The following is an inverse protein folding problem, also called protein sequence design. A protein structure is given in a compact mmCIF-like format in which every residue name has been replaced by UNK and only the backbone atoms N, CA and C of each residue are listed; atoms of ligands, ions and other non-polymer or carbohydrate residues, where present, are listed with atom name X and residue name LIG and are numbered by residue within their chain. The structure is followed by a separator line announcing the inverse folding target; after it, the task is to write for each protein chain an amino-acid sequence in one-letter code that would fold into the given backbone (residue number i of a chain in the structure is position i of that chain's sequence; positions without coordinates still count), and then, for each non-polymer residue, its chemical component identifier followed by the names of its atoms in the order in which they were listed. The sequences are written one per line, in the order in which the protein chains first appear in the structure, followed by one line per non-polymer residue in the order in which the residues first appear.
data_IF_910750472953
#
_entry.id   IF_910750472953
#
_cell.length_a   1.000
_cell.length_b   1.000
_cell.length_c   1.000
_cell.angle_alpha   90.00
_cell.angle_beta   90.00
_cell.angle_gamma   90.00
#
_symmetry.space_group_name_H-M   'P 1'
#
loop_
_entity.id
_entity.type
_entity.pdbx_description
1 polymer ?
#
# COMPACT_ATOMS: atom_id res chain seq x y z
N UNK A 1 -33.55 5.75 -4.37
CA UNK A 1 -31.78 5.50 -5.00
C UNK A 1 -31.00 5.93 -3.97
N UNK A 2 -31.30 6.80 -2.87
CA UNK A 2 -30.35 6.55 -1.97
C UNK A 2 -30.04 5.67 -0.75
N UNK A 3 -31.61 5.16 -0.29
CA UNK A 3 -31.39 4.10 0.40
C UNK A 3 -31.12 2.70 0.41
N UNK A 4 -31.23 2.28 -1.16
CA UNK A 4 -30.40 1.25 -1.74
C UNK A 4 -28.99 1.07 -1.76
N UNK A 5 -28.14 2.11 -1.99
CA UNK A 5 -27.00 2.55 -2.07
C UNK A 5 -26.44 2.02 -0.56
N UNK A 6 -27.03 2.93 0.32
CA UNK A 6 -26.78 2.56 2.32
C UNK A 6 -26.78 1.32 2.31
N UNK A 7 -27.79 0.46 2.32
CA UNK A 7 -28.33 -1.45 2.57
C UNK A 7 -26.90 -1.90 2.12
N UNK A 8 -26.49 -1.72 0.96
CA UNK A 8 -24.85 -2.33 0.02
C UNK A 8 -23.83 -2.45 0.63
N UNK A 9 -23.90 -0.58 1.11
CA UNK A 9 -22.64 -0.70 1.89
C UNK A 9 -22.18 -1.14 3.47
N UNK A 10 -23.56 -1.26 3.92
CA UNK A 10 -23.44 -1.53 5.02
C UNK A 10 -23.29 -3.08 4.85
N UNK A 11 -23.58 -3.84 4.36
CA UNK A 11 -23.82 -5.64 4.10
C UNK A 11 -22.35 -5.42 4.00
N UNK A 12 -21.61 -4.67 2.72
CA UNK A 12 -20.05 -4.81 2.77
C UNK A 12 -19.01 -5.17 3.58
N UNK A 13 -19.55 -3.95 4.54
CA UNK A 13 -18.64 -3.89 5.51
C UNK A 13 -18.73 -4.35 6.62
N UNK A 14 -20.26 -5.09 7.50
CA UNK A 14 -20.31 -6.43 7.86
C UNK A 14 -19.37 -7.39 7.46
N UNK A 15 -19.58 -7.98 6.11
CA UNK A 15 -19.14 -8.91 5.35
C UNK A 15 -17.59 -8.77 5.83
N UNK A 16 -16.41 -7.21 5.48
CA UNK A 16 -15.47 -7.30 5.57
C UNK A 16 -15.14 -7.29 7.05
N UNK A 17 -15.75 -6.74 8.24
CA UNK A 17 -15.89 -6.54 9.38
C UNK A 17 -15.63 -7.86 10.00
N UNK A 18 -17.12 -9.33 9.63
CA UNK A 18 -16.75 -10.49 9.80
C UNK A 18 -15.27 -11.53 9.73
N UNK A 19 -15.25 -10.94 8.04
CA UNK A 19 -13.76 -11.84 8.18
C UNK A 19 -12.59 -11.59 8.19
N UNK A 20 -12.14 -10.24 8.54
CA UNK A 20 -11.32 -9.45 9.63
C UNK A 20 -11.62 -10.35 11.14
N UNK A 21 -12.25 -9.97 11.47
CA UNK A 21 -12.69 -11.03 13.10
C UNK A 21 -12.64 -12.41 12.80
N UNK A 22 -12.34 -12.97 12.06
CA UNK A 22 -11.92 -14.47 12.13
C UNK A 22 -10.59 -14.87 11.46
N UNK A 23 -10.13 -13.61 10.68
CA UNK A 23 -8.69 -13.77 10.10
C UNK A 23 -7.26 -13.46 10.72
N UNK A 24 -7.63 -12.98 12.37
CA UNK A 24 -6.91 -11.57 12.69
C UNK A 24 -6.76 -12.03 13.93
N UNK A 25 -5.48 -12.07 14.60
CA UNK A 25 -5.86 -12.46 16.35
C UNK A 25 -6.34 -10.85 16.84
N UNK A 26 -7.15 -11.14 17.82
CA UNK A 26 -7.88 -10.27 18.88
C UNK A 26 -7.54 -10.43 19.99
N UNK A 27 -7.56 -9.49 20.75
CA UNK A 27 -7.93 -9.31 22.27
C UNK A 27 -8.34 -8.74 23.19
N UNK A 28 -9.60 -9.36 24.17
CA UNK A 28 -10.18 -9.07 24.71
C UNK A 28 -10.21 -7.50 25.62
N UNK A 29 -11.30 -6.32 25.81
CA UNK A 29 -10.83 -5.11 25.70
C UNK A 29 -9.76 -5.14 27.53
N UNK A 30 -10.18 -5.98 28.07
CA UNK A 30 -9.40 -6.21 29.28
C UNK A 30 -8.21 -6.11 29.73
N UNK A 31 -7.84 -6.80 28.52
CA UNK A 31 -5.93 -7.21 28.00
C UNK A 31 -5.38 -5.36 27.71
N UNK A 32 -6.11 -4.40 27.71
CA UNK A 32 -5.47 -3.57 26.59
C UNK A 32 -6.07 -1.97 28.04
N UNK A 33 -4.53 -1.64 27.71
CA UNK A 33 -4.62 -0.52 29.06
C UNK A 33 -5.33 0.68 28.37
N UNK A 34 -6.02 1.37 29.64
CA UNK A 34 -7.39 2.41 29.36
C UNK A 34 -6.87 3.32 29.02
N UNK A 35 -5.55 4.21 29.08
CA UNK A 35 -4.69 4.75 28.12
C UNK A 35 -4.67 4.43 26.65
N UNK A 36 -4.88 3.59 26.36
CA UNK A 36 -4.47 2.87 25.05
C UNK A 36 -6.16 2.59 24.25
N UNK A 37 -7.14 2.71 25.18
CA UNK A 37 -8.46 1.99 24.51
C UNK A 37 -9.02 3.09 23.32
N UNK A 38 -8.48 4.22 23.77
CA UNK A 38 -9.27 5.24 23.00
C UNK A 38 -8.37 5.35 21.52
N UNK A 39 -7.32 5.51 21.60
CA UNK A 39 -6.61 5.16 20.22
C UNK A 39 -5.98 3.84 19.40
N UNK A 40 -6.25 2.76 20.27
CA UNK A 40 -6.04 1.80 19.06
C UNK A 40 -7.22 1.41 18.51
N UNK A 41 -6.74 0.47 17.05
CA UNK A 41 -7.66 -0.24 16.39
C UNK A 41 -8.74 -1.09 16.74
N UNK A 42 -9.80 -1.42 16.77
CA UNK A 42 -10.60 -2.33 17.15
C UNK A 42 -12.02 -1.99 16.38
N UNK A 43 -12.66 -3.79 17.37
CA UNK A 43 -14.10 -3.85 16.19
C UNK A 43 -14.68 -4.41 17.05
N UNK A 44 -16.09 -4.31 17.24
CA UNK A 44 -17.24 -4.93 18.35
C UNK A 44 -17.74 -5.85 17.98
N UNK A 45 -17.72 -7.16 18.26
CA UNK A 45 -18.27 -8.46 18.32
C UNK A 45 -19.20 -9.21 19.41
N UNK A 46 -20.54 -8.86 19.15
CA UNK A 46 -21.62 -9.00 20.58
C UNK A 46 -21.24 -8.42 21.39
N UNK A 47 -21.66 -6.92 21.32
CA UNK A 47 -21.68 -5.75 22.38
C UNK A 47 -20.15 -6.30 23.12
N UNK A 48 -19.18 -7.15 22.52
CA UNK A 48 -17.99 -7.03 23.42
C UNK A 48 -16.84 -6.00 22.21
N UNK A 49 -15.85 -5.54 22.76
CA UNK A 49 -15.21 -4.60 21.64
C UNK A 49 -13.82 -5.49 21.86
N UNK A 50 -13.30 -5.89 20.82
CA UNK A 50 -11.60 -6.53 20.35
C UNK A 50 -10.56 -5.62 20.01
N UNK A 51 -9.52 -5.68 20.74
CA UNK A 51 -8.41 -4.77 20.20
C UNK A 51 -7.74 -5.82 19.31
N UNK A 52 -7.40 -5.61 17.70
CA UNK A 52 -5.96 -6.02 17.09
C UNK A 52 -5.03 -6.10 17.76
N UNK A 53 -4.52 -7.56 17.80
CA UNK A 53 -3.51 -7.65 19.13
C UNK A 53 -2.08 -7.09 18.25
N UNK A 54 -1.64 -7.54 16.55
CA UNK A 54 -0.55 -7.58 16.26
C UNK A 54 -0.29 -5.57 16.34
N UNK A 55 -0.99 -5.13 16.56
CA UNK A 55 -0.83 -3.73 16.86
C UNK A 55 0.04 -2.86 18.02
N UNK A 56 0.18 -4.06 19.17
CA UNK A 56 1.04 -3.76 19.90
C UNK A 56 2.24 -4.76 19.97
N UNK A 57 3.17 -3.99 20.71
CA UNK A 57 4.44 -4.61 20.75
C UNK A 57 4.79 -5.34 21.76
N UNK A 58 6.00 -5.94 22.42
CA UNK A 58 6.42 -6.57 22.66
C UNK A 58 6.01 -6.81 24.50
N UNK A 59 6.10 -5.01 24.46
CA UNK A 59 5.78 -4.45 25.58
C UNK A 59 4.28 -4.18 26.27
N UNK A 60 3.57 -4.46 24.66
CA UNK A 60 2.11 -3.88 24.84
C UNK A 60 1.95 -2.60 24.59
N UNK A 61 2.75 -1.79 24.14
CA UNK A 61 2.50 -0.66 23.63
C UNK A 61 2.49 -0.57 22.08
N UNK A 62 0.89 0.22 21.32
CA UNK A 62 1.40 0.37 20.25
C UNK A 62 2.11 0.82 19.11
N UNK A 63 2.35 0.13 18.30
CA UNK A 63 3.63 0.44 17.61
C UNK A 63 4.05 1.85 17.06
N UNK A 64 4.98 2.64 17.30
CA UNK A 64 5.24 4.09 17.19
C UNK A 64 5.14 4.61 15.87
N UNK A 65 5.31 3.59 15.07
CA UNK A 65 5.40 3.81 13.19
C UNK A 65 3.34 4.01 13.24
N UNK A 66 3.10 3.07 14.04
CA UNK A 66 1.38 3.06 13.60
C UNK A 66 1.15 4.07 14.08
N UNK A 67 0.95 4.63 15.48
CA UNK A 67 0.68 5.56 16.57
C UNK A 67 0.92 6.87 15.38
N UNK A 68 1.64 7.12 14.73
CA UNK A 68 1.44 8.35 14.16
C UNK A 68 0.71 8.78 13.12
N UNK A 69 0.64 7.29 12.21
CA UNK A 69 -0.83 7.02 11.65
C UNK A 69 -2.38 7.04 11.88
N UNK A 70 -2.50 6.21 13.18
CA UNK A 70 -3.72 6.00 13.17
C UNK A 70 -4.51 7.33 13.23
N UNK A 71 -4.29 8.43 13.47
CA UNK A 71 -5.23 9.81 13.56
C UNK A 71 -5.78 10.12 12.30
N UNK A 72 -4.83 9.81 10.73
CA UNK A 72 -5.27 9.77 9.74
C UNK A 72 -6.15 8.60 8.90
N UNK A 73 -5.70 8.04 9.44
CA UNK A 73 -6.18 6.41 9.20
C UNK A 73 -7.86 6.05 9.57
N UNK A 74 -8.02 6.79 11.06
CA UNK A 74 -8.91 6.39 11.85
C UNK A 74 -9.86 7.59 11.90
N UNK A 75 -9.43 8.47 11.20
CA UNK A 75 -10.81 9.74 10.42
C UNK A 75 -11.86 8.84 9.31
N UNK A 76 -11.10 7.78 9.03
CA UNK A 76 -12.53 6.81 8.30
C UNK A 76 -13.01 5.86 8.85
N UNK A 77 -12.53 5.52 9.82
CA UNK A 77 -13.41 4.51 10.90
C UNK A 77 -12.13 3.43 11.05
N UNK A 78 -12.74 2.52 11.93
CA UNK A 78 -11.82 1.61 12.61
C UNK A 78 -11.80 0.21 11.57
N UNK A 79 -12.53 0.03 10.94
CA UNK A 79 -13.05 -1.04 10.02
C UNK A 79 -11.75 -0.82 8.92
N UNK A 80 -11.86 0.37 8.12
CA UNK A 80 -10.89 0.80 7.17
C UNK A 80 -9.18 0.86 7.53
N UNK A 81 -9.30 1.45 8.80
CA UNK A 81 -7.67 1.43 9.19
C UNK A 81 -7.40 0.02 9.01
N UNK A 82 -8.42 -0.96 9.44
CA UNK A 82 -7.68 -2.43 10.05
C UNK A 82 -7.84 -2.72 8.45
N UNK A 83 -8.41 -2.85 7.08
CA UNK A 83 -8.58 -3.40 5.90
C UNK A 83 -7.58 -2.56 5.08
N UNK A 84 -6.90 -1.27 5.12
CA UNK A 84 -5.85 -0.97 5.09
C UNK A 84 -4.47 -1.82 4.78
N UNK A 85 -4.37 -1.38 6.77
CA UNK A 85 -3.39 -2.20 7.24
C UNK A 85 -2.94 -4.06 7.00
N UNK A 86 -3.94 -4.56 6.72
CA UNK A 86 -3.55 -5.81 6.11
C UNK A 86 -4.11 -6.42 4.34
N UNK A 87 -4.58 -5.11 4.09
CA UNK A 87 -4.38 -5.16 2.05
C UNK A 87 -3.00 -5.46 1.44
N UNK A 88 -2.83 -6.35 0.78
CA UNK A 88 -1.23 -5.81 0.14
C UNK A 88 -1.36 -4.65 -0.82
N UNK A 89 -0.43 -4.27 -1.02
CA UNK A 89 -0.41 -3.00 -1.61
C UNK A 89 1.14 -3.25 -2.42
N UNK A 90 1.46 -2.42 -3.99
CA UNK A 90 2.54 -2.17 -4.33
C UNK A 90 2.81 -0.94 -4.68
N UNK A 91 3.92 -0.63 -3.93
CA UNK A 91 4.13 0.51 -3.73
C UNK A 91 5.48 1.66 -4.63
N UNK A 92 5.26 2.07 -5.37
CA UNK A 92 6.72 2.89 -6.20
C UNK A 92 7.72 3.09 -5.44
N UNK A 93 8.88 2.66 -5.40
CA UNK A 93 9.82 3.17 -4.26
C UNK A 93 10.91 4.03 -5.33
N UNK A 94 11.14 3.90 -6.09
CA UNK A 94 12.18 4.92 -7.16
C UNK A 94 11.57 4.55 -8.69
N UNK A 95 11.31 5.67 -9.33
CA UNK A 95 10.86 5.93 -10.74
C UNK A 95 12.38 5.92 -11.92
N UNK A 96 12.34 4.81 -12.44
CA UNK A 96 13.10 4.62 -13.72
C UNK A 96 12.42 5.77 -14.59
N UNK A 97 13.58 6.51 -15.01
CA UNK A 97 12.97 7.77 -16.02
C UNK A 97 14.44 7.47 -17.29
N UNK A 98 13.55 7.63 -18.64
CA UNK A 98 14.63 7.85 -19.88
C UNK A 98 15.28 9.34 -19.71
N UNK A 99 16.78 9.42 -20.08
CA UNK A 99 17.50 10.80 -20.66
C UNK A 99 16.55 11.32 -21.11
N UNK A 100 16.43 13.02 -20.81
CA UNK A 100 15.34 14.11 -21.93
C UNK A 100 15.86 14.04 -23.00
N UNK A 101 17.14 13.71 -23.66
CA UNK A 101 17.71 14.23 -24.66
C UNK A 101 16.77 12.23 -25.43
N UNK A 102 17.54 11.20 -24.90
CA UNK A 102 17.38 10.03 -25.01
C UNK A 102 15.64 9.87 -25.79
N UNK A 103 14.72 10.51 -24.42
CA UNK A 103 13.55 10.49 -25.02
C UNK A 103 12.81 11.34 -26.14
N UNK A 104 13.30 12.40 -26.55
CA UNK A 104 13.22 12.99 -27.86
C UNK A 104 13.64 12.41 -28.67
N UNK A 105 15.05 11.57 -28.57
CA UNK A 105 15.30 11.09 -30.04
C UNK A 105 14.27 9.85 -30.06
N UNK A 106 13.62 9.41 -29.13
CA UNK A 106 12.15 8.56 -29.45
C UNK A 106 11.15 9.05 -30.06
N UNK A 107 10.97 10.20 -29.65
CA UNK A 107 9.45 11.29 -29.98
C UNK A 107 9.83 11.31 -31.35
N UNK A 108 10.79 11.81 -31.91
CA UNK A 108 11.11 11.80 -33.61
C UNK A 108 10.86 10.60 -34.61
N UNK A 109 11.04 9.50 -33.96
CA UNK A 109 10.88 8.06 -34.37
C UNK A 109 9.31 7.57 -34.47
N UNK A 110 8.44 8.62 -33.92
CA UNK A 110 6.95 8.15 -34.11
C UNK A 110 5.91 7.34 -32.83
N UNK A 111 4.98 7.52 -32.55
CA UNK A 111 3.87 7.46 -31.11
C UNK A 111 4.60 5.96 -30.39
N UNK A 112 4.75 4.99 -31.52
CA UNK A 112 4.80 3.45 -30.66
C UNK A 112 6.04 3.30 -29.70
N UNK A 113 6.71 4.58 -29.84
CA UNK A 113 8.22 4.24 -29.42
C UNK A 113 7.84 4.93 -28.00
N UNK A 114 6.75 5.30 -27.51
CA UNK A 114 6.59 6.18 -26.38
C UNK A 114 5.97 5.12 -25.58
N UNK A 115 5.27 4.26 -25.67
CA UNK A 115 4.26 3.15 -25.71
C UNK A 115 5.25 2.03 -24.75
N UNK A 116 6.58 2.17 -25.71
CA UNK A 116 7.53 1.18 -25.71
C UNK A 116 8.38 1.62 -24.33
N UNK A 117 8.98 2.74 -24.06
CA UNK A 117 9.40 3.61 -23.47
C UNK A 117 9.02 3.53 -21.65
N UNK A 118 7.38 3.75 -22.24
CA UNK A 118 6.82 3.85 -20.87
C UNK A 118 6.72 2.63 -20.27
N UNK A 119 6.65 1.12 -21.19
CA UNK A 119 6.99 0.07 -20.55
C UNK A 119 8.45 -0.60 -20.26
N UNK A 120 9.01 -0.13 -20.11
CA UNK A 120 10.60 0.01 -19.87
C UNK A 120 10.96 0.67 -18.99
N UNK A 121 10.43 1.60 -18.72
CA UNK A 121 10.36 2.88 -17.63
C UNK A 121 9.92 1.91 -16.23
N UNK A 122 8.41 1.70 -16.35
CA UNK A 122 7.86 0.43 -15.71
C UNK A 122 8.87 -1.10 -15.30
N UNK A 123 9.22 -1.04 -16.07
CA UNK A 123 9.96 -2.66 -15.95
C UNK A 123 11.02 -1.91 -15.30
N UNK A 124 12.09 -1.34 -15.12
CA UNK A 124 13.08 -0.81 -14.53
C UNK A 124 12.80 0.19 -13.08
N UNK A 125 11.48 0.54 -13.15
CA UNK A 125 11.21 0.99 -11.70
C UNK A 125 11.02 0.15 -10.50
N UNK A 126 11.79 0.24 -8.97
CA UNK A 126 11.68 -0.42 -8.12
C UNK A 126 10.59 -0.14 -7.49
N UNK A 127 9.75 -1.69 -7.31
CA UNK A 127 8.57 -1.87 -6.68
C UNK A 127 8.40 -2.31 -5.76
N UNK A 128 7.85 -1.93 -4.48
CA UNK A 128 7.81 -2.88 -3.19
C UNK A 128 6.23 -3.64 -2.87
N UNK A 129 5.95 -4.62 -2.98
CA UNK A 129 4.71 -5.59 -2.28
C UNK A 129 4.72 -5.78 -0.87
N UNK A 130 3.83 -5.48 -0.42
CA UNK A 130 3.62 -5.87 1.01
C UNK A 130 1.97 -5.48 1.44
N UNK A 131 1.80 -5.92 2.67
CA UNK A 131 0.65 -5.56 4.03
C UNK A 131 1.71 -4.26 4.41
N UNK A 132 0.97 -3.10 4.73
CA UNK A 132 1.79 -2.26 6.07
C UNK A 132 1.60 -2.67 6.97
N UNK A 133 0.70 -3.60 7.68
CA UNK A 133 1.33 -4.13 9.24
C UNK A 133 2.27 -5.06 8.93
N UNK A 134 2.99 -5.94 8.14
CA UNK A 134 4.05 -6.44 7.95
C UNK A 134 5.08 -5.85 8.02
N UNK A 135 4.87 -4.95 7.08
CA UNK A 135 6.39 -3.69 7.53
C UNK A 135 6.22 -3.21 8.84
N UNK A 136 5.49 -3.12 9.78
CA UNK A 136 5.28 -2.72 10.99
C UNK A 136 5.96 -3.74 12.12
N UNK A 137 5.44 -4.79 11.84
CA UNK A 137 5.90 -5.90 12.32
C UNK A 137 7.19 -6.35 12.10
N UNK A 138 7.94 -6.12 10.92
CA UNK A 138 9.45 -6.43 10.76
C UNK A 138 10.10 -5.42 11.24
N UNK A 139 9.61 -4.37 11.52
CA UNK A 139 10.10 -3.02 12.38
C UNK A 139 11.16 -2.55 10.83
N UNK A 140 10.58 -2.53 9.27
CA UNK A 140 10.68 -1.57 8.20
C UNK A 140 10.28 -0.63 8.22
N UNK A 141 10.45 0.57 9.16
CA UNK A 141 9.81 1.82 9.47
C UNK A 141 9.59 2.80 8.53
N UNK A 142 10.20 2.67 7.32
CA UNK A 142 10.76 3.44 6.19
C UNK A 142 10.12 3.38 4.99
N UNK A 143 9.61 1.99 5.15
CA UNK A 143 9.01 1.34 4.19
C UNK A 143 7.44 1.22 4.72
N UNK A 144 7.08 1.19 5.86
CA UNK A 144 5.70 1.61 6.11
C UNK A 144 5.49 3.09 6.41
N UNK A 145 6.12 4.34 6.33
CA UNK A 145 6.26 5.58 5.80
C UNK A 145 5.91 5.55 4.55
N UNK A 146 6.29 4.98 3.68
CA UNK A 146 6.04 5.19 2.46
C UNK A 146 5.39 4.55 1.98
N UNK A 147 4.54 3.56 2.44
CA UNK A 147 3.29 3.22 2.14
C UNK A 147 2.62 4.00 2.38
N UNK A 148 2.18 4.89 3.70
CA UNK A 148 1.09 5.60 4.19
C UNK A 148 1.23 6.94 3.32
N UNK A 149 2.63 8.16 3.17
CA UNK A 149 2.85 8.84 2.23
C UNK A 149 2.29 8.76 0.51
N UNK A 150 1.96 7.02 0.75
CA UNK A 150 2.14 7.13 -0.94
C UNK A 150 0.49 7.35 -1.06
N UNK A 151 -0.58 6.75 -0.04
CA UNK A 151 -1.68 6.80 0.34
C UNK A 151 -2.00 8.15 0.89
N UNK A 152 -1.69 8.74 2.11
CA UNK A 152 -1.68 10.24 2.35
C UNK A 152 -1.99 11.32 1.49
N UNK A 153 -0.74 11.06 0.90
CA UNK A 153 -0.17 12.60 -0.18
C UNK A 153 -0.54 12.23 -1.32
N UNK A 154 -0.85 10.69 -2.10
CA UNK A 154 -1.03 10.26 -3.33
C UNK A 154 -0.11 11.10 -3.88
N UNK A 155 -0.87 12.52 -5.15
CA UNK A 155 0.20 12.38 -6.27
C UNK A 155 1.05 13.77 -5.52
N UNK A 156 0.93 14.11 -4.49
CA UNK A 156 2.22 15.06 -3.84
C UNK A 156 3.43 14.58 -3.47
N UNK A 157 3.49 13.03 -3.26
CA UNK A 157 4.50 12.40 -2.88
C UNK A 157 5.73 12.12 -3.90
N UNK A 158 6.76 13.07 -3.43
CA UNK A 158 7.95 12.64 -4.25
C UNK A 158 9.15 11.63 -4.05
N UNK A 159 8.49 10.85 -5.60
CA UNK A 159 9.04 9.82 -5.90
C UNK A 159 10.84 9.65 -6.46
N UNK A 160 11.75 9.21 -5.60
CA UNK A 160 13.38 9.52 -6.27
C UNK A 160 13.14 8.63 -7.84
N UNK A 161 14.55 9.35 -8.36
CA UNK A 161 14.27 8.74 -9.86
C UNK A 161 15.73 8.43 -10.50
N UNK A 162 15.65 7.35 -10.99
CA UNK A 162 16.68 6.68 -11.70
C UNK A 162 16.91 6.70 -12.84
N UNK A 163 18.22 7.48 -13.11
CA UNK A 163 18.32 7.23 -14.96
C UNK A 163 18.69 6.37 -15.41
N UNK A 164 17.93 5.59 -16.99
CA UNK A 164 17.70 4.43 -17.66
C UNK A 164 18.15 4.43 -19.16
N UNK A 165 19.40 4.09 -19.38
CA UNK A 165 19.56 3.86 -21.03
C UNK A 165 18.70 3.24 -21.38
N UNK A 166 17.00 3.92 -21.62
CA UNK A 166 16.20 2.80 -22.39
C UNK A 166 16.78 2.22 -23.89
N UNK A 167 16.93 2.93 -24.44
CA UNK A 167 17.87 2.47 -25.89
C UNK A 167 18.28 0.65 -25.86
N UNK A 168 19.23 0.69 -24.95
CA UNK A 168 19.96 -0.38 -24.47
C UNK A 168 18.82 -1.32 -24.10
N UNK A 169 18.12 -1.08 -23.19
CA UNK A 169 16.82 -1.99 -22.74
C UNK A 169 15.72 -2.77 -23.74
N UNK A 170 15.31 -1.45 -24.55
CA UNK A 170 14.82 -1.72 -26.05
C UNK A 170 15.18 -3.10 -26.83
N UNK A 171 16.63 -2.32 -26.96
CA UNK A 171 17.44 -3.81 -27.99
C UNK A 171 16.95 -4.89 -27.29
N UNK A 172 17.36 -5.54 -25.89
CA UNK A 172 17.20 -5.95 -25.72
C UNK A 172 15.83 -6.84 -24.81
N UNK A 173 15.02 -6.11 -25.21
CA UNK A 173 13.68 -6.78 -25.08
C UNK A 173 13.25 -6.91 -26.38
N UNK A 174 13.83 -6.55 -27.81
CA UNK A 174 13.33 -7.31 -29.05
C UNK A 174 14.58 -8.04 -29.61
N UNK A 175 15.64 -8.04 -29.32
CA UNK A 175 16.62 -9.38 -29.54
C UNK A 175 15.79 -10.56 -28.87
N UNK A 176 15.33 -10.78 -27.65
CA UNK A 176 14.86 -12.22 -26.79
C UNK A 176 13.76 -12.29 -27.28
N UNK A 177 12.47 -11.37 -27.79
CA UNK A 177 11.48 -11.76 -28.56
C UNK A 177 11.67 -12.51 -29.60
N UNK A 178 13.14 -12.34 -30.88
CA UNK A 178 12.78 -12.91 -32.11
C UNK A 178 13.83 -14.10 -31.42
N UNK A 179 14.03 -14.74 -30.54
CA UNK A 179 14.79 -16.15 -29.87
C UNK A 179 13.63 -17.10 -29.56
N UNK A 180 12.40 -16.00 -29.45
CA UNK A 180 10.77 -17.36 -28.97
C UNK A 180 10.01 -17.72 -29.83
N UNK A 181 10.45 -17.37 -30.86
CA UNK A 181 9.58 -17.67 -32.41
C UNK A 181 10.45 -19.41 -32.92
N UNK A 182 9.47 -19.73 -32.62
CA UNK A 182 9.90 -21.50 -33.33
C UNK A 182 10.25 -21.80 -34.77
#
# INVERSE_FOLDING_TARGET
MKVEKTATIDERNAQIESQLLEKLDWIPQESVPYTQRSIALSLMKNNTQYYLKDQFNEQGDIHASLLSALPSLQQYGNLFAIDWLYREKRVLLERARATHQQFQQALDRGANIELEIAQIESSQSTYITATPMSLIIENQIDLFRTFFDDWYLNDARKIPTVEINWFAAWLDTQINCQRREP
#
